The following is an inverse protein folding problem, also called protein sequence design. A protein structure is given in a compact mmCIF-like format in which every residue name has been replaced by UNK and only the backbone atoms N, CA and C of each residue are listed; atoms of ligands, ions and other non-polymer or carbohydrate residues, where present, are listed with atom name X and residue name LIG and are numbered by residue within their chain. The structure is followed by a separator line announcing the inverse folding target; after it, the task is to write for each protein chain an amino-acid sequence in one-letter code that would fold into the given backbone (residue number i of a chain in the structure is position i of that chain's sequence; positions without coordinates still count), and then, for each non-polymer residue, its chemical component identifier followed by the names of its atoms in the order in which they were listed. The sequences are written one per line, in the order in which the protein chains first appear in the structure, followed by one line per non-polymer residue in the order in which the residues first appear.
data_IF_543306821185
#
_entry.id   IF_543306821185
#
_cell.length_a   1.000
_cell.length_b   1.000
_cell.length_c   1.000
_cell.angle_alpha   90.00
_cell.angle_beta   90.00
_cell.angle_gamma   90.00
#
_symmetry.space_group_name_H-M   'P 1'
#
loop_
_entity.id
_entity.type
_entity.pdbx_description
1 polymer ?
#
# COMPACT_ATOMS: atom_id res chain seq x y z
N UNK A 1 -3.33 -25.38 -4.79
CA UNK A 1 -4.13 -24.17 -4.31
C UNK A 1 -4.24 -23.85 -2.86
N UNK A 2 -3.86 -22.84 -2.23
CA UNK A 2 -3.80 -22.68 -1.24
C UNK A 2 -5.28 -22.05 -0.41
N UNK A 3 -5.83 -22.38 0.90
CA UNK A 3 -7.25 -21.52 1.05
C UNK A 3 -7.04 -20.50 0.61
N UNK A 4 -6.57 -19.71 0.46
CA UNK A 4 -6.61 -17.86 -0.09
C UNK A 4 -6.97 -17.67 -1.64
N UNK A 5 -6.25 -19.23 -2.49
CA UNK A 5 -6.43 -19.52 -3.52
C UNK A 5 -8.23 -19.70 -3.71
N UNK A 6 -8.69 -20.57 -2.54
CA UNK A 6 -10.06 -20.98 -3.23
C UNK A 6 -10.68 -19.88 -2.68
N UNK A 7 -10.59 -18.79 -1.51
CA UNK A 7 -11.09 -17.97 -0.53
C UNK A 7 -11.50 -16.55 -1.60
N UNK A 8 -9.92 -16.37 -2.50
CA UNK A 8 -10.21 -15.49 -3.82
C UNK A 8 -11.50 -15.39 -4.85
N UNK A 9 -11.09 -16.93 -5.53
CA UNK A 9 -12.19 -17.29 -6.61
C UNK A 9 -13.49 -17.47 -6.24
N UNK A 10 -13.91 -18.06 -4.67
CA UNK A 10 -15.20 -17.86 -4.56
C UNK A 10 -15.58 -16.46 -4.21
N UNK A 11 -14.32 -15.44 -3.75
CA UNK A 11 -14.91 -14.34 -3.52
C UNK A 11 -15.65 -13.58 -5.03
N UNK A 12 -14.43 -13.84 -5.85
CA UNK A 12 -14.39 -13.14 -7.09
C UNK A 12 -15.71 -13.87 -7.90
N UNK A 13 -16.20 -14.77 -7.58
CA UNK A 13 -17.75 -15.57 -8.61
C UNK A 13 -18.86 -15.00 -7.87
N UNK A 14 -18.58 -14.35 -6.33
CA UNK A 14 -20.05 -13.45 -5.92
C UNK A 14 -19.78 -12.46 -5.70
N UNK A 15 -18.91 -11.23 -6.07
CA UNK A 15 -18.41 -10.08 -6.33
C UNK A 15 -19.31 -9.59 -7.79
N UNK A 16 -19.23 -10.81 -8.52
CA UNK A 16 -18.67 -10.88 -10.29
C UNK A 16 -20.48 -10.58 -10.59
N UNK A 17 -20.48 -9.61 -11.36
CA UNK A 17 -22.03 -8.62 -11.84
C UNK A 17 -21.64 -8.92 -13.57
N UNK A 18 -22.44 -10.19 -13.78
CA UNK A 18 -22.58 -10.29 -15.04
C UNK A 18 -23.15 -9.87 -15.89
N UNK A 19 -24.22 -9.34 -15.56
CA UNK A 19 -25.15 -8.39 -16.71
C UNK A 19 -24.52 -6.90 -17.10
N UNK A 20 -23.37 -6.37 -15.55
CA UNK A 20 -22.32 -4.97 -16.13
C UNK A 20 -21.12 -5.84 -16.59
N UNK A 21 -20.58 -7.08 -16.56
CA UNK A 21 -19.29 -7.69 -16.65
C UNK A 21 -18.13 -7.16 -15.96
N UNK A 22 -18.60 -6.73 -14.55
CA UNK A 22 -17.64 -6.04 -13.81
C UNK A 22 -17.38 -6.63 -12.65
N UNK A 23 -16.45 -6.00 -11.36
CA UNK A 23 -16.54 -6.66 -9.86
C UNK A 23 -17.06 -5.96 -9.49
N UNK A 24 -18.55 -6.35 -8.42
CA UNK A 24 -19.39 -5.52 -7.71
C UNK A 24 -18.82 -5.36 -6.13
N UNK A 25 -18.28 -4.18 -5.73
CA UNK A 25 -17.97 -4.17 -4.14
C UNK A 25 -19.00 -2.87 -3.71
N UNK A 26 -18.90 -3.05 -2.11
CA UNK A 26 -19.91 -2.43 -1.66
C UNK A 26 -20.70 -1.08 -2.49
N UNK A 27 -21.39 -1.85 -3.44
CA UNK A 27 -22.53 -1.47 -4.23
C UNK A 27 -22.19 -0.48 -5.76
N UNK A 28 -20.92 -0.47 -5.65
CA UNK A 28 -19.99 0.11 -6.75
C UNK A 28 -19.71 -1.17 -7.36
N UNK A 29 -19.32 -0.90 -9.23
CA UNK A 29 -18.42 -1.37 -9.94
C UNK A 29 -16.97 -0.79 -9.96
N UNK A 30 -16.13 -1.65 -9.43
CA UNK A 30 -14.56 -1.27 -9.12
C UNK A 30 -14.03 -1.43 -10.22
N UNK A 31 -13.14 -0.61 -10.79
CA UNK A 31 -12.23 -0.71 -12.28
C UNK A 31 -11.11 -1.47 -12.12
N UNK A 32 -10.02 -1.43 -10.93
CA UNK A 32 -9.20 -1.71 -10.81
C UNK A 32 -8.98 -3.21 -10.48
N UNK A 33 -10.15 -3.78 -9.28
CA UNK A 33 -10.74 -4.81 -8.88
C UNK A 33 -11.43 -5.64 -10.63
N UNK A 34 -11.89 -5.02 -11.28
CA UNK A 34 -12.41 -5.58 -12.74
C UNK A 34 -11.40 -6.11 -13.42
N UNK A 35 -10.46 -5.11 -13.57
CA UNK A 35 -9.06 -5.61 -14.55
C UNK A 35 -8.37 -7.05 -13.42
N UNK A 36 -8.19 -6.24 -12.41
CA UNK A 36 -7.71 -7.63 -11.83
C UNK A 36 -7.94 -8.95 -11.58
N UNK A 37 -9.70 -9.19 -11.95
CA UNK A 37 -10.69 -10.44 -12.11
C UNK A 37 -10.32 -10.44 -12.92
N UNK A 38 -10.17 -9.99 -14.41
CA UNK A 38 -9.77 -10.30 -15.81
C UNK A 38 -8.48 -11.09 -15.73
N UNK A 39 -7.57 -10.67 -15.14
CA UNK A 39 -6.51 -11.21 -15.27
C UNK A 39 -6.41 -12.73 -14.51
N UNK A 40 -7.54 -13.03 -13.65
CA UNK A 40 -7.85 -14.02 -12.45
C UNK A 40 -8.43 -15.03 -13.74
N UNK A 41 -9.64 -14.56 -14.46
CA UNK A 41 -10.31 -15.26 -15.35
C UNK A 41 -9.36 -15.80 -16.69
N UNK A 42 -8.32 -15.16 -16.84
CA UNK A 42 -7.28 -15.58 -17.80
C UNK A 42 -6.63 -16.18 -17.52
N UNK A 43 -5.99 -16.70 -15.90
CA UNK A 43 -5.38 -17.60 -15.26
C UNK A 43 -5.85 -18.88 -15.58
N UNK A 44 -7.45 -18.58 -15.40
CA UNK A 44 -8.54 -19.81 -15.05
C UNK A 44 -8.67 -20.03 -16.54
N UNK A 45 -8.71 -20.05 -17.44
CA UNK A 45 -8.63 -19.88 -19.02
C UNK A 45 -10.25 -19.45 -19.19
N UNK A 46 -10.96 -18.55 -18.70
CA UNK A 46 -11.97 -17.68 -18.61
C UNK A 46 -11.84 -16.93 -19.87
N UNK A 47 -11.45 -16.67 -20.87
CA UNK A 47 -10.99 -16.14 -21.72
C UNK A 47 -12.40 -14.77 -22.33
N UNK A 48 -13.30 -15.19 -22.54
CA UNK A 48 -14.57 -14.74 -22.97
C UNK A 48 -15.20 -13.67 -21.59
N UNK A 49 -15.14 -13.88 -20.43
CA UNK A 49 -14.87 -13.45 -19.57
C UNK A 49 -14.59 -12.09 -19.05
N UNK A 50 -12.88 -12.86 -19.37
CA UNK A 50 -11.60 -11.95 -19.09
C UNK A 50 -11.94 -10.29 -20.19
N UNK A 51 -12.38 -11.20 -21.65
CA UNK A 51 -12.06 -9.41 -22.97
C UNK A 51 -13.27 -8.94 -22.55
N UNK A 52 -14.46 -9.37 -22.06
CA UNK A 52 -15.85 -8.76 -21.66
C UNK A 52 -15.15 -7.77 -20.37
N UNK A 53 -14.30 -8.25 -19.39
CA UNK A 53 -14.33 -7.16 -18.49
C UNK A 53 -13.17 -6.63 -18.71
N UNK A 54 -12.26 -6.70 -19.64
CA UNK A 54 -11.35 -5.73 -20.25
C UNK A 54 -11.89 -4.48 -21.17
N UNK A 55 -12.74 -4.79 -21.91
CA UNK A 55 -13.55 -3.90 -22.32
C UNK A 55 -14.44 -3.15 -21.76
N UNK A 56 -14.71 -3.23 -20.67
CA UNK A 56 -15.78 -2.24 -19.61
C UNK A 56 -14.50 -1.52 -18.99
N UNK A 57 -13.37 -1.94 -18.52
CA UNK A 57 -12.18 -1.33 -17.68
C UNK A 57 -11.54 -0.13 -18.52
N UNK A 58 -11.50 -0.33 -19.84
CA UNK A 58 -10.93 0.53 -21.22
C UNK A 58 -12.33 1.65 -21.34
N UNK A 59 -13.29 1.48 -21.23
CA UNK A 59 -14.55 2.44 -21.22
C UNK A 59 -14.41 3.31 -20.04
N UNK A 60 -13.75 3.08 -18.99
CA UNK A 60 -13.61 4.21 -18.01
C UNK A 60 -12.70 4.95 -18.02
N UNK A 61 -11.33 4.74 -19.32
CA UNK A 61 -10.08 5.59 -19.22
C UNK A 61 -10.60 7.07 -19.95
N UNK A 62 -10.16 7.77 -19.22
CA UNK A 62 -10.48 9.34 -19.68
C UNK A 62 -9.35 10.29 -21.02
N UNK A 63 -10.06 10.41 -22.40
CA UNK A 63 -9.57 10.24 -23.32
C UNK A 63 -7.79 11.32 -23.36
N UNK A 64 -7.09 11.22 -24.21
CA UNK A 64 -5.78 11.62 -23.80
C UNK A 64 -6.11 13.42 -24.06
N UNK A 65 -7.27 13.82 -24.79
CA UNK A 65 -7.29 14.88 -24.97
C UNK A 65 -8.38 15.83 -23.77
N UNK A 66 -8.14 14.90 -22.71
CA UNK A 66 -9.31 15.61 -21.80
C UNK A 66 -8.19 16.40 -20.88
N UNK A 67 -8.78 17.41 -20.01
CA UNK A 67 -8.03 18.22 -19.53
C UNK A 67 -6.58 17.49 -18.37
N UNK A 68 -5.51 17.76 -18.56
CA UNK A 68 -4.37 17.54 -17.92
C UNK A 68 -4.17 16.59 -16.85
N UNK A 69 -5.45 17.12 -16.04
CA UNK A 69 -5.37 17.18 -14.52
C UNK A 69 -6.09 15.11 -14.40
N UNK A 70 -6.23 14.87 -15.89
CA UNK A 70 -7.31 13.53 -15.55
C UNK A 70 -6.92 12.81 -16.93
N UNK A 71 -6.46 13.34 -17.83
CA UNK A 71 -5.65 12.46 -19.08
C UNK A 71 -5.34 11.55 -18.80
N UNK A 72 -5.98 10.52 -19.59
CA UNK A 72 -5.72 9.15 -19.76
C UNK A 72 -5.87 8.36 -18.32
N UNK A 73 -5.89 8.74 -17.03
CA UNK A 73 -6.18 8.31 -15.87
C UNK A 73 -7.58 7.30 -16.30
N UNK A 74 -8.48 6.70 -15.13
CA UNK A 74 -9.47 5.41 -15.21
C UNK A 74 -10.45 6.02 -14.00
N UNK A 75 -11.05 6.38 -14.28
CA UNK A 75 -12.92 6.29 -13.03
C UNK A 75 -12.14 5.28 -12.29
N UNK A 76 -12.33 5.83 -10.73
CA UNK A 76 -12.35 4.18 -9.69
C UNK A 76 -13.57 3.43 -9.83
N UNK A 77 -14.59 3.63 -10.13
CA UNK A 77 -15.77 2.61 -10.27
C UNK A 77 -16.37 3.60 -11.60
N UNK A 78 -17.59 2.22 -12.07
CA UNK A 78 -17.99 2.62 -13.29
C UNK A 78 -19.16 3.97 -13.91
N UNK A 79 -19.74 3.85 -12.23
CA UNK A 79 -20.80 5.16 -11.91
C UNK A 79 -20.25 6.55 -11.70
N UNK A 80 -19.14 6.54 -11.58
CA UNK A 80 -18.58 8.14 -11.16
C UNK A 80 -18.54 8.97 -12.13
N UNK A 81 -19.29 10.41 -11.80
CA UNK A 81 -19.29 11.43 -12.57
C UNK A 81 -18.28 11.95 -13.46
N UNK A 82 -18.01 11.86 -14.38
CA UNK A 82 -16.46 12.70 -15.15
C UNK A 82 -16.72 13.79 -14.64
N UNK A 83 -14.82 13.94 -14.09
CA UNK A 83 -14.23 14.96 -13.89
C UNK A 83 -14.15 15.99 -15.21
N UNK A 84 -14.79 17.49 -14.00
CA UNK A 84 -14.63 18.54 -15.01
C UNK A 84 -16.01 18.73 -15.21
N UNK A 85 -17.16 18.16 -14.75
CA UNK A 85 -18.62 18.14 -14.41
C UNK A 85 -18.91 18.93 -13.78
N UNK A 86 -20.19 19.73 -13.70
CA UNK A 86 -20.75 20.49 -12.54
C UNK A 86 -21.72 19.38 -11.74
N UNK A 87 -22.05 19.08 -10.32
CA UNK A 87 -22.32 18.51 -9.30
C UNK A 87 -23.71 19.37 -9.14
N UNK A 88 -24.54 19.11 -8.48
CA UNK A 88 -26.03 19.30 -8.15
C UNK A 88 -25.81 20.41 -7.53
N UNK A 89 -24.81 20.81 -6.70
CA UNK A 89 -24.58 22.22 -5.84
C UNK A 89 -24.25 23.58 -6.46
N UNK A 90 -23.77 22.68 -7.60
CA UNK A 90 -22.89 24.05 -8.65
C UNK A 90 -21.42 23.95 -9.00
N UNK A 91 -20.53 23.20 -7.92
CA UNK A 91 -19.15 22.85 -7.97
C UNK A 91 -18.79 22.18 -9.42
N UNK A 92 -17.84 22.79 -9.62
CA UNK A 92 -16.95 22.16 -10.99
C UNK A 92 -16.08 20.96 -10.09
N UNK A 93 -16.69 19.12 -10.70
CA UNK A 93 -15.33 18.11 -10.06
C UNK A 93 -13.96 18.23 -10.78
N UNK A 94 -13.12 18.86 -9.67
CA UNK A 94 -11.41 19.04 -10.22
C UNK A 94 -10.91 19.12 -8.92
N UNK A 95 -11.15 17.77 -8.12
CA UNK A 95 -10.54 17.99 -6.45
C UNK A 95 -9.63 16.32 -6.51
N UNK A 96 -8.66 16.47 -6.59
CA UNK A 96 -7.86 15.02 -6.83
C UNK A 96 -8.36 14.46 -5.75
N UNK A 97 -8.06 12.92 -5.84
CA UNK A 97 -8.46 11.71 -5.19
C UNK A 97 -10.21 11.76 -4.24
N UNK A 98 -10.80 12.97 -4.71
CA UNK A 98 -12.16 12.84 -4.53
C UNK A 98 -13.22 12.78 -6.17
N UNK A 99 -12.76 13.84 -7.12
CA UNK A 99 -13.49 13.44 -8.14
C UNK A 99 -12.69 12.88 -9.07
N UNK A 100 -11.51 12.14 -9.27
CA UNK A 100 -10.69 12.02 -9.83
C UNK A 100 -9.47 10.88 -9.11
N UNK A 101 -8.63 10.21 -9.61
CA UNK A 101 -7.93 9.51 -9.02
C UNK A 101 -6.41 9.63 -9.78
N UNK A 102 -5.34 10.02 -10.08
CA UNK A 102 -4.09 10.27 -11.14
C UNK A 102 -3.18 9.25 -11.14
N UNK A 103 -3.44 8.59 -9.88
CA UNK A 103 -2.60 7.42 -9.67
C UNK A 103 -3.27 5.98 -10.11
N UNK A 104 -4.56 5.83 -10.83
CA UNK A 104 -5.05 4.88 -11.47
C UNK A 104 -4.58 4.76 -12.86
N UNK A 105 -3.57 6.49 -13.51
CA UNK A 105 -2.91 5.61 -14.96
C UNK A 105 -1.78 4.45 -13.98
N UNK A 106 -0.93 4.68 -12.94
CA UNK A 106 -0.20 3.55 -13.12
C UNK A 106 -0.45 2.52 -12.83
N UNK A 107 -1.62 1.94 -11.78
CA UNK A 107 -1.98 1.14 -11.81
C UNK A 107 -2.90 0.15 -12.86
N UNK A 108 -3.90 0.80 -13.48
CA UNK A 108 -4.29 0.34 -14.66
C UNK A 108 -3.33 0.23 -15.72
N UNK A 109 -2.21 1.09 -16.17
CA UNK A 109 -1.75 0.45 -16.92
C UNK A 109 -1.00 0.35 -16.72
N UNK A 110 -0.09 -0.48 -15.66
CA UNK A 110 0.84 -1.88 -15.15
C UNK A 110 0.15 -3.17 -15.36
N UNK A 111 -1.20 -3.14 -15.05
CA UNK A 111 -2.34 -4.50 -15.11
C UNK A 111 -2.24 -4.34 -16.39
N UNK A 112 -2.51 -3.28 -17.07
CA UNK A 112 -3.30 -4.07 -18.71
C UNK A 112 -1.93 -4.10 -19.63
N UNK A 113 -0.79 -3.79 -19.36
CA UNK A 113 0.32 -4.11 -20.12
C UNK A 113 0.73 -5.28 -19.55
N UNK A 114 1.02 -6.33 -18.40
CA UNK A 114 1.04 -7.59 -17.91
C UNK A 114 -0.17 -8.08 -18.21
N UNK A 115 -1.18 -7.82 -18.47
CA UNK A 115 -2.25 -8.82 -18.83
C UNK A 115 -2.28 -9.04 -20.56
N UNK A 116 -2.00 -8.17 -21.31
CA UNK A 116 -1.27 -8.51 -22.76
C UNK A 116 -0.35 -8.87 -22.77
N UNK A 117 1.31 -8.55 -22.30
CA UNK A 117 2.32 -9.05 -22.37
C UNK A 117 2.05 -10.80 -22.23
N UNK A 118 1.34 -11.09 -21.11
CA UNK A 118 1.19 -12.53 -20.84
C UNK A 118 0.19 -13.26 -21.53
N UNK A 119 -0.40 -12.86 -21.58
CA UNK A 119 -2.14 -13.31 -21.95
C UNK A 119 -2.96 -12.84 -23.53
N UNK A 120 -1.80 -12.40 -24.26
CA UNK A 120 -2.34 -11.39 -25.64
C UNK A 120 -2.58 -12.36 -26.44
N UNK A 121 -1.43 -13.68 -26.31
CA UNK A 121 -1.72 -15.06 -27.57
C UNK A 121 -3.16 -15.37 -27.22
N UNK A 122 -3.97 -14.98 -26.62
CA UNK A 122 -5.55 -15.41 -26.05
C UNK A 122 -6.69 -14.55 -26.56
N UNK A 123 -6.43 -13.80 -26.77
CA UNK A 123 -6.75 -12.25 -26.62
C UNK A 123 -7.28 -11.81 -28.25
N UNK A 124 -8.27 -11.22 -28.63
CA UNK A 124 -9.02 -10.80 -29.84
C UNK A 124 -7.71 -9.31 -30.04
N UNK A 125 -7.28 -9.79 -31.26
CA UNK A 125 -6.46 -8.53 -31.55
C UNK A 125 -7.14 -7.18 -31.54
N UNK A 126 -8.12 -6.58 -32.02
CA UNK A 126 -8.85 -5.11 -31.43
C UNK A 126 -8.46 -5.01 -30.16
N UNK A 127 -8.59 -5.66 -29.33
CA UNK A 127 -8.74 -5.48 -27.56
C UNK A 127 -7.59 -5.49 -27.62
N UNK A 128 -6.63 -5.90 -27.51
CA UNK A 128 -5.23 -6.27 -27.44
C UNK A 128 -4.24 -4.60 -28.04
N UNK A 129 -5.18 -4.30 -28.97
CA UNK A 129 -4.90 -2.73 -29.77
C UNK A 129 -5.05 -1.76 -28.82
N UNK A 130 -6.32 -1.83 -28.60
CA UNK A 130 -7.18 -0.95 -27.48
C UNK A 130 -6.55 -1.00 -26.00
N UNK A 131 -5.91 -2.34 -25.54
CA UNK A 131 -5.15 -2.22 -24.49
C UNK A 131 -3.95 -0.99 -24.25
N UNK A 132 -2.85 -1.39 -25.29
CA UNK A 132 -1.92 -1.12 -25.73
C UNK A 132 -2.05 0.94 -25.88
N UNK A 133 -2.89 0.66 -26.49
CA UNK A 133 -2.99 2.66 -26.80
C UNK A 133 -3.48 2.93 -25.20
N UNK A 134 -4.07 2.31 -24.33
CA UNK A 134 -4.74 2.80 -23.05
C UNK A 134 -3.57 3.03 -22.13
N UNK A 135 -2.48 2.07 -22.52
CA UNK A 135 -1.21 1.87 -21.90
C UNK A 135 -0.60 3.09 -22.29
N UNK A 136 0.00 3.65 -23.66
CA UNK A 136 0.80 5.03 -23.61
C UNK A 136 -0.16 6.25 -23.44
N UNK A 137 -1.60 6.40 -23.34
CA UNK A 137 -2.68 7.12 -23.00
C UNK A 137 -2.09 7.47 -21.26
N UNK A 138 -1.87 6.20 -20.76
CA UNK A 138 -1.60 6.67 -18.77
C UNK A 138 -0.44 6.70 -18.86
N UNK A 139 0.30 6.28 -19.39
CA UNK A 139 1.97 6.41 -19.09
C UNK A 139 2.19 8.59 -19.54
N UNK A 140 1.59 8.99 -20.96
CA UNK A 140 1.94 9.98 -21.40
C UNK A 140 1.17 11.12 -20.77
N UNK A 141 -0.51 10.63 -20.26
CA UNK A 141 -1.36 11.80 -19.19
C UNK A 141 -0.49 12.16 -18.09
N UNK A 142 0.22 11.60 -17.61
CA UNK A 142 1.20 11.83 -16.19
C UNK A 142 2.12 13.07 -16.38
N UNK A 143 1.86 14.55 -15.51
CA UNK A 143 2.22 15.64 -15.51
C UNK A 143 3.45 15.66 -14.77
N UNK A 144 4.86 16.37 -15.82
CA UNK A 144 5.87 16.13 -15.58
C UNK A 144 5.97 16.85 -13.95
N UNK A 145 6.49 16.35 -13.06
CA UNK A 145 6.75 16.97 -11.73
C UNK A 145 5.41 16.95 -10.78
N UNK A 146 4.18 15.89 -11.11
CA UNK A 146 3.52 15.92 -9.91
C UNK A 146 4.01 14.46 -9.23
N UNK A 147 4.60 13.54 -9.51
CA UNK A 147 4.86 12.61 -9.00
C UNK A 147 6.28 12.67 -8.13
N UNK A 148 6.53 13.37 -6.62
CA UNK A 148 7.85 13.41 -5.86
C UNK A 148 8.53 11.93 -5.76
N UNK A 149 9.27 11.80 -5.62
CA UNK A 149 10.80 10.34 -5.82
C UNK A 149 10.28 9.72 -4.44
N UNK A 150 9.76 10.69 -3.06
CA UNK A 150 9.05 10.44 -1.67
C UNK A 150 8.03 9.40 -1.85
N UNK A 151 7.22 9.88 -3.21
CA UNK A 151 5.59 8.98 -3.37
C UNK A 151 6.09 7.68 -4.12
N UNK A 152 6.75 6.66 -3.32
CA UNK A 152 7.75 5.30 -3.61
C UNK A 152 7.32 4.57 -4.48
N UNK A 153 6.24 4.09 -4.02
CA UNK A 153 4.98 3.08 -4.63
C UNK A 153 4.83 3.68 -6.05
N UNK A 154 4.06 4.69 -6.82
CA UNK A 154 3.47 5.49 -7.86
C UNK A 154 4.61 6.12 -8.44
N UNK A 155 5.89 6.20 -7.88
CA UNK A 155 6.91 6.72 -8.50
C UNK A 155 7.61 5.53 -9.43
N UNK A 156 8.19 4.42 -8.69
CA UNK A 156 8.17 3.04 -9.09
C UNK A 156 7.96 2.56 -10.55
N UNK A 157 5.78 2.52 -9.94
CA UNK A 157 5.33 1.94 -11.22
C UNK A 157 5.48 3.03 -12.23
N UNK A 158 5.35 4.03 -11.88
CA UNK A 158 5.35 5.60 -13.22
C UNK A 158 6.51 5.05 -13.97
N UNK A 159 8.11 5.33 -13.42
CA UNK A 159 9.21 4.95 -14.16
C UNK A 159 9.33 3.71 -14.79
N UNK A 160 8.57 2.61 -14.40
CA UNK A 160 8.78 1.33 -15.56
C UNK A 160 7.48 1.09 -16.28
N UNK A 161 6.53 2.13 -16.11
CA UNK A 161 5.25 2.32 -16.82
C UNK A 161 5.83 3.08 -18.77
N UNK A 162 6.33 4.32 -17.69
CA UNK A 162 7.25 4.74 -18.81
C UNK A 162 8.17 4.32 -19.49
N UNK A 163 9.29 3.48 -19.05
CA UNK A 163 10.30 3.24 -19.82
C UNK A 163 9.46 2.16 -20.70
N UNK A 164 8.60 1.05 -20.40
CA UNK A 164 7.73 -0.04 -21.48
C UNK A 164 7.57 1.05 -22.21
N UNK A 165 7.03 2.13 -22.21
CA UNK A 165 6.05 2.97 -23.40
C UNK A 165 6.71 3.86 -24.10
N UNK A 166 8.20 3.74 -23.75
CA UNK A 166 9.30 4.28 -24.41
C UNK A 166 9.73 6.26 -24.07
N UNK A 167 8.79 6.60 -22.80
CA UNK A 167 8.92 7.71 -22.58
C UNK A 167 10.35 7.87 -21.38
N UNK A 168 10.42 9.33 -21.21
CA UNK A 168 11.25 9.22 -20.11
C UNK A 168 10.41 10.33 -19.21
N UNK A 169 10.59 9.76 -17.93
CA UNK A 169 9.67 10.66 -16.85
C UNK A 169 10.76 11.40 -15.84
N UNK A 170 12.13 11.19 -15.91
CA UNK A 170 12.87 11.49 -15.15
C UNK A 170 13.54 11.01 -13.70
N UNK A 171 12.24 10.19 -13.45
CA UNK A 171 12.34 9.83 -12.18
C UNK A 171 13.33 8.50 -11.58
N UNK A 172 13.82 7.74 -12.15
CA UNK A 172 14.84 6.85 -12.30
C UNK A 172 15.76 6.97 -11.18
N UNK A 173 16.52 8.11 -11.80
CA UNK A 173 17.85 9.04 -11.02
C UNK A 173 17.47 9.75 -9.19
N UNK A 174 16.34 10.02 -9.38
CA UNK A 174 15.84 11.07 -8.00
C UNK A 174 15.46 9.95 -6.91
N UNK A 175 14.69 8.86 -7.46
CA UNK A 175 14.30 7.49 -6.39
C UNK A 175 15.45 6.88 -6.38
N UNK A 176 16.97 6.51 -6.81
CA UNK A 176 17.50 6.06 -6.82
C UNK A 176 18.78 7.05 -5.64
N UNK A 177 19.07 8.13 -5.94
CA UNK A 177 19.55 9.01 -5.06
C UNK A 177 19.29 9.23 -3.53
N UNK A 178 17.85 9.04 -3.46
CA UNK A 178 16.89 8.95 -2.54
C UNK A 178 17.35 7.61 -1.78
N UNK A 179 17.07 6.63 -2.48
CA UNK A 179 17.60 4.95 -1.41
C UNK A 179 18.93 5.01 -1.21
N UNK A 180 19.95 5.50 -2.13
CA UNK A 180 21.12 5.81 -1.58
C UNK A 180 21.11 6.65 -0.31
N UNK A 181 21.11 7.93 -0.24
CA UNK A 181 20.94 8.58 0.73
C UNK A 181 20.49 7.99 2.20
N UNK A 182 19.17 7.89 1.73
CA UNK A 182 18.33 7.44 2.75
C UNK A 182 18.71 5.83 3.12
N UNK A 183 19.18 4.81 2.60
CA UNK A 183 19.31 3.19 2.56
C UNK A 183 17.71 2.67 2.39
N UNK A 184 17.04 3.26 2.25
CA UNK A 184 15.79 2.45 1.85
C UNK A 184 14.43 3.68 1.43
N UNK A 185 13.38 3.34 0.95
CA UNK A 185 12.32 3.74 0.35
C UNK A 185 11.85 4.56 1.24
N UNK A 186 11.38 6.08 0.79
CA UNK A 186 10.61 7.15 1.92
C UNK A 186 9.42 6.66 2.55
N UNK A 187 8.85 6.20 1.62
CA UNK A 187 7.33 5.07 2.08
C UNK A 187 7.74 3.83 2.73
N UNK A 188 8.87 3.93 3.44
CA UNK A 188 9.76 2.66 4.43
C UNK A 188 8.43 1.88 5.38
N UNK A 189 8.73 0.72 5.46
CA UNK A 189 7.99 -0.71 6.53
C UNK A 189 6.49 -0.15 6.40
N UNK A 190 5.87 0.22 5.15
CA UNK A 190 4.46 0.17 4.97
C UNK A 190 3.96 -0.86 4.69
N UNK A 191 2.60 -1.64 5.51
CA UNK A 191 2.22 -2.60 5.38
C UNK A 191 1.43 -3.16 4.04
N UNK A 192 0.87 -1.82 3.45
CA UNK A 192 0.34 -1.34 1.68
C UNK A 192 0.86 -1.07 1.15
N UNK A 193 1.93 -0.36 1.33
CA UNK A 193 2.82 0.08 -0.09
C UNK A 193 3.85 -0.52 -0.24
N UNK A 194 4.62 -1.35 0.50
CA UNK A 194 6.04 -2.15 0.40
C UNK A 194 5.56 -3.40 -0.45
N UNK A 195 4.42 -4.16 -0.47
CA UNK A 195 3.97 -4.84 -1.72
C UNK A 195 4.05 -4.14 -2.79
N UNK A 196 3.39 -2.90 -3.20
CA UNK A 196 3.47 -2.58 -4.13
C UNK A 196 4.54 -2.10 -4.71
N UNK A 197 5.41 -1.47 -3.91
CA UNK A 197 7.11 -1.04 -4.26
C UNK A 197 7.96 -2.16 -4.52
N UNK A 198 7.88 -3.42 -3.55
CA UNK A 198 8.36 -4.62 -4.37
C UNK A 198 7.86 -4.82 -5.80
N UNK A 199 6.72 -4.98 -6.10
CA UNK A 199 6.00 -5.64 -7.19
C UNK A 199 6.54 -4.34 -8.38
N UNK A 200 6.49 -3.46 -8.34
CA UNK A 200 7.46 -2.23 -9.14
C UNK A 200 8.25 -2.36 -9.37
N UNK A 201 8.93 -3.02 -8.56
CA UNK A 201 10.52 -3.17 -8.30
C UNK A 201 10.70 -4.39 -9.21
N UNK A 202 9.86 -5.45 -8.93
CA UNK A 202 10.21 -6.88 -9.81
C UNK A 202 9.69 -6.23 -10.99
N UNK A 203 8.88 -5.28 -11.65
CA UNK A 203 8.73 -5.56 -12.95
C UNK A 203 9.63 -4.25 -13.38
N UNK A 204 10.40 -3.48 -13.08
CA UNK A 204 11.98 -2.52 -13.25
C UNK A 204 12.79 -3.69 -13.83
N UNK A 205 12.87 -5.07 -12.81
CA UNK A 205 14.06 -5.83 -12.77
C UNK A 205 13.72 -6.68 -13.35
N UNK A 206 12.75 -7.02 -14.21
CA UNK A 206 12.56 -8.21 -15.04
C UNK A 206 12.47 -7.42 -16.26
N UNK A 207 11.81 -6.65 -16.49
CA UNK A 207 10.69 -5.54 -18.12
C UNK A 207 11.66 -4.70 -18.78
N UNK A 208 12.34 -3.72 -17.36
CA UNK A 208 12.55 -2.60 -17.90
C UNK A 208 13.77 -2.69 -19.35
N UNK A 209 13.15 -2.08 -20.37
CA UNK A 209 14.00 -2.02 -21.53
C UNK A 209 15.78 -0.67 -21.10
N UNK A 210 15.61 0.06 -20.08
CA UNK A 210 16.71 0.85 -19.19
C UNK A 210 17.45 -0.42 -18.49
N UNK A 211 19.03 -0.01 -18.83
CA UNK A 211 19.82 -0.36 -17.53
C UNK A 211 19.28 -0.12 -16.39
N UNK A 212 19.11 1.30 -16.46
CA UNK A 212 19.16 1.98 -15.00
C UNK A 212 17.81 2.01 -14.43
N UNK A 213 16.59 1.46 -14.86
CA UNK A 213 15.63 1.09 -14.71
C UNK A 213 15.97 -0.36 -13.74
N UNK A 214 16.30 -1.46 -14.49
CA UNK A 214 16.47 -2.57 -14.58
C UNK A 214 17.15 -2.49 -13.03
N UNK A 215 18.91 -1.87 -12.81
CA UNK A 215 19.61 -1.36 -11.79
C UNK A 215 18.87 -0.68 -10.59
N UNK A 216 17.72 0.19 -10.40
CA UNK A 216 17.13 0.41 -9.50
C UNK A 216 16.20 -0.24 -9.15
N UNK A 217 15.09 -1.30 -9.84
CA UNK A 217 14.50 -2.18 -9.38
C UNK A 217 15.07 -3.48 -8.88
N UNK A 218 16.48 -4.11 -8.88
CA UNK A 218 17.06 -4.71 -8.14
C UNK A 218 17.85 -4.34 -6.59
N UNK A 219 18.21 -3.15 -6.78
CA UNK A 219 18.23 -2.26 -5.50
C UNK A 219 17.52 -1.57 -4.91
N UNK A 220 15.85 -1.78 -5.63
CA UNK A 220 14.74 -1.47 -4.32
C UNK A 220 14.66 -2.70 -3.62
N UNK A 221 14.61 -4.03 -4.47
CA UNK A 221 14.30 -5.37 -3.82
C UNK A 221 15.57 -6.00 -3.36
N UNK A 222 16.52 -5.73 -2.84
CA UNK A 222 17.68 -5.85 -2.08
C UNK A 222 17.54 -5.01 -0.64
N UNK A 223 17.44 -3.84 -0.82
CA UNK A 223 16.84 -2.77 0.16
C UNK A 223 16.05 -3.06 1.21
N UNK A 224 14.61 -3.59 0.30
CA UNK A 224 13.43 -3.49 1.10
C UNK A 224 13.85 -5.07 1.52
N UNK A 225 14.11 -6.07 1.18
CA UNK A 225 13.93 -7.54 1.53
C UNK A 225 15.35 -7.45 2.48
N UNK A 226 16.86 -6.77 2.94
CA UNK A 226 17.16 -6.39 3.63
C UNK A 226 16.28 -6.30 5.11
N UNK A 227 15.79 -5.01 4.74
CA UNK A 227 14.72 -4.40 5.81
C UNK A 227 13.96 -5.13 6.66
N UNK A 228 12.94 -6.11 5.55
CA UNK A 228 12.10 -7.32 5.87
C UNK A 228 12.73 -8.58 6.76
N UNK A 229 13.87 -8.69 6.74
CA UNK A 229 14.88 -9.84 7.23
C UNK A 229 15.34 -9.46 8.76
N UNK A 230 15.43 -7.64 9.07
CA UNK A 230 15.11 -7.15 10.40
C UNK A 230 14.25 -7.03 11.08
N UNK A 231 12.93 -6.89 10.35
CA UNK A 231 11.81 -6.25 11.75
C UNK A 231 10.20 -7.10 11.22
N UNK A 232 10.59 -8.77 10.54
CA UNK A 232 9.89 -9.60 10.07
C UNK A 232 9.70 -10.54 11.39
N UNK A 233 8.51 -10.80 11.63
CA UNK A 233 8.65 -12.31 13.04
C UNK A 233 8.02 -12.74 12.34
N UNK A 234 8.72 -14.34 12.41
CA UNK A 234 7.64 -15.53 11.91
C UNK A 234 6.81 -16.00 12.43
N UNK A 235 6.60 -16.16 13.63
CA UNK A 235 5.74 -16.23 14.87
C UNK A 235 4.43 -15.01 14.48
N UNK A 236 4.48 -14.33 14.36
CA UNK A 236 3.18 -13.19 14.26
C UNK A 236 2.85 -12.93 12.83
N UNK A 237 4.17 -14.24 11.59
CA UNK A 237 3.86 -13.62 10.39
C UNK A 237 3.68 -12.01 9.70
N UNK A 238 4.23 -11.08 10.20
CA UNK A 238 4.18 -10.11 9.69
C UNK A 238 5.30 -8.78 10.17
N UNK A 239 5.64 -7.96 10.22
CA UNK A 239 6.56 -6.76 9.94
C UNK A 239 6.63 -6.02 11.68
N UNK A 240 7.36 -5.53 12.01
CA UNK A 240 7.52 -4.39 13.08
C UNK A 240 7.24 -3.38 12.77
N UNK A 241 6.82 -2.53 13.23
CA UNK A 241 6.24 -1.40 12.38
C UNK A 241 7.54 -0.40 13.25
N UNK A 242 7.55 0.87 13.25
CA UNK A 242 6.69 2.08 12.59
C UNK A 242 5.93 1.65 11.73
N UNK A 243 4.86 2.21 11.05
CA UNK A 243 4.74 2.17 9.98
C UNK A 243 4.22 3.49 9.10
N UNK A 244 5.07 3.80 7.50
CA UNK A 244 4.86 5.01 7.58
C UNK A 244 3.47 5.06 6.82
N UNK A 245 2.94 4.23 6.57
CA UNK A 245 1.60 3.98 5.98
C UNK A 245 0.61 2.91 5.83
N UNK A 246 -0.46 2.80 6.72
CA UNK A 246 -1.17 1.73 6.88
C UNK A 246 -2.71 2.22 7.09
N UNK A 247 -3.64 1.24 6.36
CA UNK A 247 -4.69 1.26 6.39
C UNK A 247 -5.49 0.84 7.40
N UNK A 248 -4.49 -0.36 7.73
CA UNK A 248 -5.38 -0.92 8.94
C UNK A 248 -4.14 -1.33 9.66
N UNK A 249 -4.15 -1.58 11.20
CA UNK A 249 -3.43 -1.75 11.74
C UNK A 249 -3.83 -3.23 13.04
N UNK A 250 -4.77 -3.57 12.96
CA UNK A 250 -5.12 -4.85 13.25
C UNK A 250 -4.76 -5.93 12.36
N UNK A 251 -4.30 -7.33 12.48
CA UNK A 251 -4.02 -7.97 10.78
C UNK A 251 -5.26 -9.23 11.23
N UNK A 252 -6.07 -8.84 12.21
CA UNK A 252 -6.99 -9.86 12.12
C UNK A 252 -8.05 -9.72 11.43
N UNK A 253 -8.76 -8.05 11.05
CA UNK A 253 -9.88 -7.12 10.92
C UNK A 253 -8.99 -6.73 8.99
N UNK A 254 -7.81 -6.45 8.96
CA UNK A 254 -7.04 -6.08 8.08
C UNK A 254 -6.07 -6.76 6.35
N UNK A 255 -6.84 -6.96 5.52
CA UNK A 255 -5.86 -7.24 4.48
C UNK A 255 -4.68 -6.53 4.07
N UNK A 256 -4.27 -6.62 4.18
CA UNK A 256 -2.84 -5.89 3.71
C UNK A 256 -1.97 -6.40 2.28
N UNK A 257 -1.36 -5.73 1.89
CA UNK A 257 -1.14 -5.99 0.44
C UNK A 257 0.18 -6.50 0.99
N UNK A 258 1.13 -6.34 2.09
CA UNK A 258 2.29 -7.21 2.31
C UNK A 258 1.72 -8.86 2.56
N UNK A 259 0.59 -8.84 3.39
CA UNK A 259 0.21 -10.01 3.59
C UNK A 259 -0.43 -11.12 2.08
N UNK A 260 -0.96 -10.24 1.16
CA UNK A 260 -0.72 -11.01 0.25
C UNK A 260 0.32 -11.75 -0.77
N UNK A 261 1.21 -10.39 -0.75
CA UNK A 261 2.08 -10.53 -1.11
C UNK A 261 3.36 -11.79 -0.44
N UNK A 262 3.30 -11.70 0.40
CA UNK A 262 3.87 -12.78 1.57
C UNK A 262 3.56 -14.30 0.89
N UNK A 263 2.23 -14.12 1.29
CA UNK A 263 1.30 -15.28 0.86
C UNK A 263 2.07 -16.01 -0.62
N UNK A 264 1.56 -14.80 -1.29
CA UNK A 264 1.79 -15.31 -3.36
C UNK A 264 3.58 -15.73 -3.34
N UNK A 265 4.67 -15.44 -2.61
CA UNK A 265 5.73 -16.06 -2.54
C UNK A 265 5.93 -17.15 -1.80
N UNK A 266 4.72 -17.71 -1.02
CA UNK A 266 4.88 -18.89 0.06
C UNK A 266 5.41 -18.48 1.36
N UNK A 267 5.29 -17.64 2.05
CA UNK A 267 5.80 -16.98 2.93
C UNK A 267 4.74 -16.77 4.17
N UNK A 268 4.30 -17.26 5.38
CA UNK A 268 3.39 -17.25 6.26
C UNK A 268 2.70 -15.76 6.45
N UNK A 269 2.38 -15.49 6.54
CA UNK A 269 2.11 -14.04 6.92
C UNK A 269 -0.03 -14.06 7.28
N UNK A 270 0.65 -12.87 8.39
CA UNK A 270 -0.74 -12.57 9.17
C UNK A 270 -1.75 -11.64 8.18
N UNK A 271 -2.94 -12.47 8.89
CA UNK A 271 -4.26 -11.79 7.88
C UNK A 271 -5.30 -12.07 8.32
N UNK A 272 -6.75 -11.90 8.20
CA UNK A 272 -7.93 -12.11 8.61
C UNK A 272 -8.19 -13.59 8.32
N UNK A 273 -8.48 -14.49 9.14
CA UNK A 273 -9.01 -15.81 9.07
C UNK A 273 -10.22 -16.36 8.58
N UNK A 274 -11.34 -15.38 8.50
CA UNK A 274 -12.02 -15.76 7.79
C UNK A 274 -12.52 -14.06 7.51
N UNK A 275 -13.39 -13.72 5.82
CA UNK A 275 -12.83 -13.05 5.39
C UNK A 275 -15.38 -12.56 5.76
N UNK A 276 -15.38 -11.25 6.56
CA UNK A 276 -16.41 -11.37 6.82
C UNK A 276 -16.85 -9.82 6.75
N UNK A 277 -17.82 -8.48 6.76
CA UNK A 277 -18.47 -7.37 6.38
C UNK A 277 -17.22 -6.51 7.28
N UNK A 278 -17.14 -6.89 8.72
CA UNK A 278 -15.78 -6.48 9.53
C UNK A 278 -13.91 -5.89 8.88
N UNK A 279 -14.32 -7.38 7.47
CA UNK A 279 -12.72 -7.36 7.25
C UNK A 279 -12.70 -5.89 6.27
N UNK A 280 -11.24 -5.41 6.41
CA UNK A 280 -11.08 -4.25 5.37
C UNK A 280 -9.95 -4.52 4.71
N UNK A 281 -10.28 -4.04 3.16
CA UNK A 281 -9.63 -3.87 1.95
C UNK A 281 -9.15 -5.48 1.88
N UNK A 282 -10.89 -5.80 1.60
CA UNK A 282 -11.00 -7.50 1.15
C UNK A 282 -10.54 -7.12 -0.46
N UNK A 283 -10.63 -6.56 -1.22
CA UNK A 283 -10.52 -6.39 -2.61
C UNK A 283 -8.74 -6.21 -2.64
N UNK A 284 -7.89 -5.91 -2.09
CA UNK A 284 -6.52 -6.23 -1.67
C UNK A 284 -5.87 -7.41 -2.36
N UNK A 285 -7.21 -8.72 -1.93
CA UNK A 285 -6.59 -10.00 -2.26
C UNK A 285 -6.98 -10.09 -3.95
N UNK A 286 -7.31 -9.30 -4.87
CA UNK A 286 -7.16 -9.47 -6.46
C UNK A 286 -5.96 -9.23 -6.96
N UNK A 287 -4.84 -8.82 -6.06
CA UNK A 287 -2.89 -8.66 -6.29
C UNK A 287 -2.62 -10.03 -6.44
N UNK A 288 -3.01 -11.08 -5.51
CA UNK A 288 -2.29 -12.46 -5.32
C UNK A 288 -1.89 -13.05 -6.75
N UNK A 289 -3.07 -13.17 -7.73
CA UNK A 289 -2.52 -13.81 -8.96
C UNK A 289 -1.12 -12.98 -9.51
N UNK A 290 -1.21 -11.90 -9.59
CA UNK A 290 0.04 -10.87 -10.06
C UNK A 290 1.54 -10.98 -9.30
N UNK A 291 1.38 -10.94 -8.06
CA UNK A 291 2.12 -11.24 -7.17
C UNK A 291 3.14 -12.72 -7.03
N UNK A 292 2.08 -13.42 -7.34
CA UNK A 292 2.55 -15.18 -7.42
C UNK A 292 3.08 -14.65 -8.68
N UNK A 293 2.64 -14.01 -10.19
CA UNK A 293 3.31 -14.24 -11.46
C UNK A 293 4.61 -13.27 -11.49
N UNK A 294 4.84 -12.70 -10.57
CA UNK A 294 5.94 -11.58 -10.75
C UNK A 294 7.19 -11.58 -9.64
N UNK A 295 6.52 -11.71 -8.24
CA UNK A 295 7.47 -11.68 -7.10
C UNK A 295 8.30 -12.44 -6.89
N UNK A 296 8.68 -13.91 -7.48
CA UNK A 296 9.52 -14.55 -7.53
C UNK A 296 10.74 -14.62 -7.04
N UNK A 297 11.71 -13.11 -7.74
CA UNK A 297 12.86 -12.49 -6.92
C UNK A 297 12.72 -12.10 -5.49
N UNK A 298 11.59 -11.83 -4.66
CA UNK A 298 11.74 -11.50 -3.61
C UNK A 298 11.82 -12.86 -2.38
N UNK A 299 11.18 -13.87 -2.98
CA UNK A 299 11.33 -15.03 -2.26
C UNK A 299 13.22 -15.77 -2.42
N UNK A 300 13.67 -14.89 -3.56
CA UNK A 300 15.32 -15.50 -3.17
C UNK A 300 16.02 -14.51 -2.55
N UNK A 301 15.29 -13.03 -2.03
CA UNK A 301 15.90 -12.39 -1.54
C UNK A 301 15.66 -12.24 -0.05
N UNK A 302 14.28 -12.79 -0.05
CA UNK A 302 13.94 -12.53 1.75
C UNK A 302 13.45 -14.39 2.48
N UNK A 303 14.11 -14.37 3.11
CA UNK A 303 13.53 -15.70 4.11
C UNK A 303 13.42 -15.31 5.59
N UNK A 304 12.47 -15.78 6.00
CA UNK A 304 12.00 -15.23 7.69
C UNK A 304 13.36 -16.30 8.45
N UNK A 305 13.59 -15.16 9.03
CA UNK A 305 14.63 -15.99 10.37
C UNK A 305 13.99 -16.38 11.73
N UNK A 306 14.24 -16.99 12.29
CA UNK A 306 14.05 -17.36 13.58
C UNK A 306 14.38 -16.30 14.69
N UNK A 307 13.55 -16.21 15.69
CA UNK A 307 13.86 -14.75 16.32
C UNK A 307 14.07 -15.55 18.16
N UNK A 308 15.49 -16.08 17.79
CA UNK A 308 16.18 -16.50 19.02
C UNK A 308 16.43 -15.36 20.13
N UNK A 309 17.05 -14.28 19.93
CA UNK A 309 17.32 -13.35 20.31
C UNK A 309 16.81 -11.80 20.01
N UNK A 310 16.55 -10.70 20.60
CA UNK A 310 16.01 -9.00 20.74
C UNK A 310 17.15 -8.99 19.02
N UNK A 311 16.15 -8.06 17.94
CA UNK A 311 16.82 -7.44 17.37
C UNK A 311 16.52 -6.40 17.50
N UNK A 312 17.30 -5.22 16.99
CA UNK A 312 16.74 -3.35 16.62
C UNK A 312 17.51 -3.28 15.55
N UNK A 313 16.50 -2.66 14.73
CA UNK A 313 16.71 -2.14 13.22
C UNK A 313 16.36 -0.48 13.50
N UNK A 314 16.97 0.36 13.04
CA UNK A 314 16.95 1.88 13.47
C UNK A 314 17.10 1.92 11.60
N UNK A 315 16.24 3.35 11.56
CA UNK A 315 16.01 3.57 9.79
C UNK A 315 16.23 4.86 9.98
N UNK A 316 16.72 5.93 9.29
CA UNK A 316 17.53 7.27 9.80
C UNK A 316 16.85 8.02 8.27
N UNK A 317 15.97 8.65 8.22
CA UNK A 317 15.52 9.91 6.89
C UNK A 317 15.83 11.48 7.82
N UNK A 318 16.89 12.16 7.23
CA UNK A 318 17.00 13.32 7.80
C UNK A 318 16.68 13.28 9.49
N UNK A 319 15.82 13.97 9.58
CA UNK A 319 15.11 13.82 11.50
C UNK A 319 14.88 13.04 11.75
N UNK A 320 14.00 12.10 10.95
CA UNK A 320 13.49 11.04 11.38
C UNK A 320 13.77 9.79 11.88
N UNK A 321 13.74 9.44 12.94
CA UNK A 321 14.13 7.92 13.29
C UNK A 321 13.06 7.27 13.71
N UNK A 322 13.38 5.81 12.72
CA UNK A 322 12.39 5.14 12.72
C UNK A 322 12.95 3.43 13.51
N UNK A 323 12.70 3.23 14.58
CA UNK A 323 13.00 1.98 15.08
C UNK A 323 12.21 1.38 14.99
N UNK A 324 12.64 -0.64 14.89
CA UNK A 324 11.50 -1.80 14.99
C UNK A 324 12.31 -2.47 16.21
N UNK A 325 11.84 -3.15 16.97
CA UNK A 325 12.41 -4.03 17.50
C UNK A 325 11.72 -5.37 18.17
N UNK A 326 12.32 -6.55 17.61
CA UNK A 326 11.87 -8.17 17.25
C UNK A 326 12.21 -9.04 18.36
N UNK A 327 11.83 -9.30 19.16
CA UNK A 327 12.05 -10.30 20.26
C UNK A 327 10.87 -11.26 20.36
N UNK A 328 11.45 -12.75 20.88
CA UNK A 328 10.97 -13.53 21.18
C UNK A 328 9.53 -13.24 21.67
N UNK A 329 8.64 -13.75 21.48
CA UNK A 329 6.91 -13.22 21.43
C UNK A 329 6.35 -11.65 21.63
N UNK A 330 7.65 -10.78 21.15
CA UNK A 330 7.03 -9.19 20.79
C UNK A 330 7.64 -8.65 19.94
N UNK A 331 6.46 -7.47 19.27
CA UNK A 331 7.50 -6.50 17.99
C UNK A 331 6.74 -5.11 18.23
N UNK A 332 7.80 -4.42 18.06
CA UNK A 332 7.58 -3.43 18.79
C UNK A 332 8.17 -2.07 17.51
N UNK A 333 7.52 -1.00 17.28
CA UNK A 333 7.92 -0.35 16.14
C UNK A 333 7.57 1.64 17.14
N UNK A 334 8.49 2.45 17.11
CA UNK A 334 8.30 3.58 17.46
C UNK A 334 8.89 4.56 16.45
N UNK A 335 8.44 5.57 16.24
CA UNK A 335 9.34 6.87 15.56
C UNK A 335 9.35 8.37 15.72
N UNK A 336 10.17 8.68 15.78
CA UNK A 336 10.10 10.66 16.57
C UNK A 336 10.87 11.43 14.63
N UNK A 337 10.72 12.35 14.81
CA UNK A 337 11.39 13.73 13.95
C UNK A 337 10.64 13.67 12.64
N UNK A 338 9.57 12.84 12.76
CA UNK A 338 8.66 13.44 11.52
C UNK A 338 7.88 14.61 11.63
N UNK A 339 7.82 15.14 10.60
CA UNK A 339 7.33 16.95 10.98
C UNK A 339 6.65 16.91 9.33
N UNK A 340 5.15 17.66 9.80
CA UNK A 340 4.51 18.06 8.79
C UNK A 340 2.85 17.28 8.96
N UNK A 341 2.20 17.84 7.77
CA UNK A 341 0.60 17.07 8.00
C UNK A 341 0.83 15.80 7.19
N UNK A 342 -0.01 14.89 8.03
CA UNK A 342 -0.38 13.44 7.80
C UNK A 342 -1.50 13.14 7.28
N UNK A 343 -1.72 12.70 5.76
CA UNK A 343 -2.74 12.26 5.29
C UNK A 343 -3.28 11.22 5.70
N UNK A 344 -4.64 11.59 5.86
CA UNK A 344 -6.13 10.65 6.48
C UNK A 344 -5.54 9.65 7.23
N UNK A 345 -5.07 9.71 8.46
CA UNK A 345 -4.64 8.61 9.48
C UNK A 345 -4.07 7.33 9.21
N UNK A 346 -3.13 7.67 7.91
CA UNK A 346 -2.93 6.38 7.67
C UNK A 346 -1.30 6.21 8.04
N UNK A 347 -0.70 6.97 8.80
CA UNK A 347 0.65 7.10 9.81
C UNK A 347 0.28 6.43 10.88
N UNK A 348 1.13 5.50 11.25
CA UNK A 348 1.01 4.74 12.65
C UNK A 348 2.55 4.94 13.25
N UNK A 349 2.84 6.11 14.08
CA UNK A 349 4.12 5.86 14.90
C UNK A 349 4.42 5.35 15.70
N UNK A 350 3.82 4.23 16.27
CA UNK A 350 3.78 3.49 17.03
C UNK A 350 2.74 2.42 16.89
N UNK A 351 3.45 0.70 17.10
CA UNK A 351 2.98 -0.42 17.59
C UNK A 351 3.33 -1.48 17.80
N UNK A 352 2.88 -2.15 19.20
CA UNK A 352 3.18 -3.42 19.91
C UNK A 352 2.42 -4.57 19.55
N UNK A 353 2.96 -5.32 19.59
CA UNK A 353 2.31 -6.90 18.81
C UNK A 353 2.82 -7.76 20.22
N UNK A 354 2.19 -8.53 20.97
CA UNK A 354 2.28 -9.67 21.61
C UNK A 354 1.31 -10.85 21.53
N UNK A 355 1.60 -12.69 21.40
CA UNK A 355 1.21 -13.42 21.90
C UNK A 355 -0.60 -13.14 22.34
N UNK A 356 -0.62 -11.88 23.53
CA UNK A 356 -1.98 -11.62 23.85
C UNK A 356 -2.66 -10.25 22.99
N UNK A 357 -1.98 -9.47 22.55
CA UNK A 357 -2.76 -8.83 21.12
C UNK A 357 -1.91 -7.81 20.65
N UNK A 358 -2.79 -6.87 20.42
CA UNK A 358 -2.11 -5.62 19.14
C UNK A 358 -2.60 -4.18 19.91
N UNK A 359 -1.17 -2.99 20.21
CA UNK A 359 -1.51 -1.51 20.39
C UNK A 359 -0.84 -1.26 19.22
N UNK A 360 -1.84 -0.34 18.96
CA UNK A 360 -1.41 0.65 17.74
C UNK A 360 -1.56 2.55 18.21
N UNK A 361 -0.61 3.31 17.99
CA UNK A 361 -0.94 4.77 17.79
C UNK A 361 -1.70 5.23 16.57
N UNK A 362 -2.59 5.62 16.11
CA UNK A 362 -2.44 6.52 14.88
C UNK A 362 -2.65 7.66 15.26
N UNK A 363 -2.19 9.05 13.71
CA UNK A 363 -2.54 10.12 13.99
C UNK A 363 -3.76 10.74 13.25
N UNK A 364 -4.69 12.10 13.69
CA UNK A 364 -5.50 12.29 13.39
C UNK A 364 -5.61 13.34 11.89
N UNK A 365 -6.03 13.45 11.24
CA UNK A 365 -5.60 14.71 10.17
C UNK A 365 -5.31 16.29 10.65
N UNK A 366 -5.27 16.50 11.99
CA UNK A 366 -5.16 18.00 12.29
C UNK A 366 -3.70 17.69 13.37
N UNK A 367 -3.06 16.66 13.00
CA UNK A 367 -1.85 16.43 13.72
C UNK A 367 -0.92 16.78 12.76
N UNK A 368 -0.39 17.06 13.25
CA UNK A 368 1.09 18.14 12.57
C UNK A 368 2.57 17.18 12.90
N UNK A 369 2.86 16.59 14.28
CA UNK A 369 3.71 15.50 14.35
C UNK A 369 3.25 14.72 14.97
N UNK A 370 3.83 13.45 15.53
CA UNK A 370 4.06 12.74 16.64
C UNK A 370 5.42 12.44 16.93
N UNK A 371 5.69 12.52 18.19
CA UNK A 371 7.36 11.81 18.38
C UNK A 371 6.73 10.98 19.66
N UNK A 372 7.79 9.50 19.60
CA UNK A 372 7.16 8.32 20.12
C UNK A 372 8.81 8.41 20.58
N UNK A 373 9.51 7.96 21.88
CA UNK A 373 10.36 7.76 22.96
C UNK A 373 10.29 6.64 23.71
N UNK A 374 11.48 5.35 22.87
CA UNK A 374 11.85 4.63 24.49
C UNK A 374 12.57 4.95 25.58
N UNK A 375 11.73 5.54 26.77
CA UNK A 375 11.91 5.81 28.10
C UNK A 375 12.46 4.61 28.99
N UNK A 376 12.11 3.69 28.63
CA UNK A 376 12.52 2.40 29.60
C UNK A 376 12.17 1.12 28.56
N UNK A 377 12.60 -0.19 29.43
CA UNK A 377 12.15 -1.49 28.61
C UNK A 377 10.87 -1.24 27.87
N UNK A 378 10.09 -1.29 26.91
CA UNK A 378 8.41 -1.33 26.70
C UNK A 378 7.84 -0.32 27.61
N UNK A 379 8.45 0.84 28.08
CA UNK A 379 7.78 2.28 28.41
C UNK A 379 8.06 3.35 27.29
N UNK A 380 7.05 3.84 26.49
CA UNK A 380 7.19 4.97 25.91
C UNK A 380 6.32 5.80 25.79
N UNK A 381 6.95 6.98 25.73
CA UNK A 381 6.59 8.35 25.61
C UNK A 381 6.18 8.83 24.31
N UNK A 382 4.68 9.29 24.45
CA UNK A 382 4.41 9.38 22.76
C UNK A 382 3.51 11.35 22.92
N UNK A 383 4.08 11.78 21.96
CA UNK A 383 4.03 13.47 22.26
C UNK A 383 3.46 13.75 20.71
N UNK A 384 2.07 14.86 20.82
CA UNK A 384 1.80 15.13 19.45
C UNK A 384 1.79 16.93 20.09
N UNK A 385 1.97 17.45 18.72
CA UNK A 385 1.65 18.47 18.22
C UNK A 385 1.27 19.30 17.11
N UNK A 386 0.71 20.50 17.24
CA UNK A 386 -0.13 21.10 15.95
C UNK A 386 0.59 22.79 16.15
N UNK A 387 0.69 23.14 15.05
CA UNK A 387 0.98 24.42 14.76
C UNK A 387 -0.22 25.83 15.64
N UNK A 388 0.33 26.63 16.16
CA UNK A 388 -0.55 27.54 16.92
C UNK A 388 -0.14 28.68 16.18
N UNK A 389 -0.91 29.17 15.17
CA UNK A 389 -0.43 30.20 14.61
C UNK A 389 0.81 29.94 13.37
N UNK A 390 1.42 30.76 12.75
CA UNK A 390 2.73 30.97 11.98
C UNK A 390 3.63 30.42 12.21
N UNK A 391 3.95 30.22 13.27
CA UNK A 391 5.50 29.89 14.03
C UNK A 391 5.55 29.31 15.34
N UNK A 392 4.33 29.01 15.67
CA UNK A 392 4.42 28.68 17.24
C UNK A 392 4.02 26.94 17.45
N UNK A 393 4.61 25.92 17.75
CA UNK A 393 4.42 24.55 17.72
C UNK A 393 3.69 24.63 19.41
N UNK A 394 2.80 23.94 19.05
CA UNK A 394 2.39 23.62 20.64
C UNK A 394 1.68 22.25 20.59
N UNK A 395 2.71 22.02 22.14
CA UNK A 395 2.17 20.17 22.30
C UNK A 395 0.61 20.44 22.76
N UNK A 396 -0.06 19.86 22.44
CA UNK A 396 -1.19 19.16 22.12
C UNK A 396 -1.90 18.06 23.10
N UNK A 397 -0.84 16.78 23.29
CA UNK A 397 -1.31 15.87 24.03
C UNK A 397 0.23 15.48 24.40
N UNK A 398 0.57 14.93 25.68
CA UNK A 398 1.54 14.10 25.89
C UNK A 398 0.94 12.96 27.07
N UNK A 399 1.48 11.44 26.69
CA UNK A 399 1.30 10.59 27.53
C UNK A 399 2.23 8.99 27.21
N UNK A 400 2.01 8.79 28.53
CA UNK A 400 2.99 7.35 28.82
C UNK A 400 2.59 6.09 28.46
N UNK A 401 2.85 5.47 27.68
CA UNK A 401 2.65 3.83 27.54
C UNK A 401 2.95 3.12 28.20
N UNK A 402 3.14 1.91 29.04
CA UNK A 402 3.34 0.93 29.63
C UNK A 402 3.13 -0.44 29.47
N UNK A 403 3.52 -0.59 28.02
CA UNK A 403 2.97 -2.33 27.25
C UNK A 403 3.35 -3.40 27.71
N UNK A 404 2.19 -4.35 27.83
CA UNK A 404 1.84 -5.20 29.10
C UNK A 404 2.37 -6.55 28.26
N UNK A 405 2.92 -7.66 28.34
CA UNK A 405 2.35 -8.73 27.92
C UNK A 405 1.35 -9.61 28.43
N UNK A 406 0.91 -9.27 30.11
CA UNK A 406 -0.41 -9.16 29.99
C UNK A 406 -2.28 -9.55 29.06
N UNK A 407 -2.86 -10.46 29.26
CA UNK A 407 -3.53 -9.54 28.45
C UNK A 407 -4.91 -9.13 29.69
N UNK A 408 -5.47 -7.59 28.32
CA UNK A 408 -6.74 -6.97 29.27
C UNK A 408 -8.16 -7.82 29.09
N UNK A 409 -8.76 -6.97 29.82
CA UNK A 409 -10.41 -8.01 30.01
C UNK A 409 -11.42 -6.35 29.72
N UNK A 410 -10.81 -5.08 29.20
CA UNK A 410 -11.96 -4.20 28.87
C UNK A 410 -11.20 -2.92 28.12
N UNK A 411 -11.90 -2.67 26.74
CA UNK A 411 -11.94 -1.83 25.92
C UNK A 411 -10.27 -1.78 25.13
N UNK A 412 -10.57 -1.70 23.93
CA UNK A 412 -10.21 -2.04 22.75
C UNK A 412 -9.31 -0.71 21.90
N UNK A 413 -9.88 0.57 22.89
CA UNK A 413 -9.55 1.70 21.58
C UNK A 413 -9.81 2.81 23.27
N UNK A 414 -8.99 3.89 23.01
CA UNK A 414 -8.60 5.26 24.11
C UNK A 414 -8.76 6.71 22.83
N UNK A 415 -9.41 7.08 23.18
CA UNK A 415 -9.21 8.82 22.42
C UNK A 415 -8.21 9.49 23.24
N UNK A 416 -6.95 9.98 23.03
CA UNK A 416 -6.62 11.48 24.03
C UNK A 416 -5.74 12.52 22.67
N UNK A 417 -7.07 13.35 23.40
CA UNK A 417 -6.42 14.47 22.42
C UNK A 417 -6.26 14.44 21.15
N UNK A 418 -5.62 14.61 20.49
CA UNK A 418 -5.60 13.98 18.73
C UNK A 418 -5.00 12.67 18.09
N UNK A 419 -5.03 11.89 19.71
CA UNK A 419 -4.34 10.57 19.19
C UNK A 419 -5.52 9.09 19.48
N UNK A 420 -5.62 8.33 18.56
CA UNK A 420 -6.76 7.04 18.28
C UNK A 420 -5.59 6.23 19.38
N UNK A 421 -5.97 5.09 20.27
CA UNK A 421 -4.94 4.42 20.37
C UNK A 421 -6.01 3.47 20.51
N UNK A 422 -5.64 1.87 19.82
CA UNK A 422 -6.09 0.74 19.55
C UNK A 422 -5.33 -0.14 19.71
N UNK A 423 -6.10 -0.90 21.00
CA UNK A 423 -5.38 -2.27 22.00
C UNK A 423 -6.33 -3.39 22.47
N UNK A 424 -6.81 -3.82 20.96
CA UNK A 424 -7.34 -5.30 21.07
C UNK A 424 -6.31 -6.69 21.76
N UNK A 425 -6.66 -6.73 23.24
CA UNK A 425 -6.09 -7.56 23.53
C UNK A 425 -4.68 -7.79 24.68
N UNK A 426 -4.45 -6.06 24.83
CA UNK A 426 -3.17 -6.08 25.46
C UNK A 426 -3.70 -4.71 26.82
N UNK A 427 -2.77 -5.18 27.97
CA UNK A 427 -2.81 -4.19 29.23
C UNK A 427 -2.03 -3.40 28.52
N UNK A 428 -2.42 -1.85 29.08
CA UNK A 428 -2.03 -0.96 28.59
C UNK A 428 -2.13 0.15 30.23
N UNK A 429 -1.47 0.66 30.42
CA UNK A 429 -1.58 1.88 31.52
C UNK A 429 -1.24 3.18 30.75
N UNK A 430 -2.17 4.25 30.90
CA UNK A 430 -1.99 5.69 30.39
C UNK A 430 -1.38 6.44 31.34
N UNK A 431 -0.49 6.75 31.51
CA UNK A 431 -0.55 7.62 32.80
C UNK A 431 0.27 9.41 31.76
N UNK A 432 -1.30 10.23 32.07
CA UNK A 432 -0.99 11.54 32.05
C UNK A 432 0.24 12.21 32.63
N UNK A 433 0.84 13.14 32.09
CA UNK A 433 1.55 14.23 33.06
C UNK A 433 1.12 14.57 33.89
N UNK A 434 1.74 14.80 34.97
CA UNK A 434 1.25 15.14 36.07
C UNK A 434 1.78 16.96 36.52
#
# INVERSE_FOLDING_TARGET
MTALDDALATMHEQLWDDARGMVRLYGLHLVRETALGAFLDLEAGNVSRAERALREVLKQQYPPDADPRWAGTFKTHANQPDAGTIDAEGRTRTEQWRDYDPNWRQFLGVILWLTERLYGHVLHEDLRAEMQRAVVAAAAGEHVGRIAPEYSNVALMHSWLADVTGQSTGLVAPVSGQLDRNGDLAEYNSPTYDAISLFAACLLADFSPSPDGRQLGIDVIDRVCSRLQNVWHPNFAMQAGPHSRSYGLDPKLYVSLMSVLMTAIGVPAAGPTTLNDETTHVHDLYFLPLFRRLCGRIRRNFTPQVVDTARRHVQTFGEIRATSLVEPGVIVGFEHGRRGRFALDQYAPFTFMSSYGFLGVRTRPDTEWVDVFEVAPHVYRVETARRAGSDTLQTTAALTIVASRAPITHANELLFGEMSLQFPGIAVEVRLPR
#
